data_IF_632033831995
#
_entry.id   IF_632033831995
#
_cell.length_a   1.000
_cell.length_b   1.000
_cell.length_c   1.000
_cell.angle_alpha   90.00
_cell.angle_beta   90.00
_cell.angle_gamma   90.00
#
_symmetry.space_group_name_H-M   'P 1'
#
loop_
_entity.id
_entity.type
_entity.pdbx_description
1 polymer ?
#
# COMPACT_ATOMS: atom_id res chain seq x y z
N UNK A 1 16.43 -10.01 -15.25
CA UNK A 1 18.26 -9.43 -15.56
C UNK A 1 18.52 -9.32 -16.95
N UNK A 2 17.47 -9.56 -17.78
CA UNK A 2 17.32 -8.99 -18.88
C UNK A 2 16.82 -7.20 -18.91
N UNK A 3 15.48 -7.17 -18.34
CA UNK A 3 15.76 -5.34 -18.26
C UNK A 3 16.85 -4.32 -18.15
N UNK A 4 17.51 -5.20 -17.15
CA UNK A 4 18.73 -4.48 -16.23
C UNK A 4 19.67 -4.45 -17.23
N UNK A 5 19.93 -5.46 -18.33
CA UNK A 5 20.69 -5.25 -19.27
C UNK A 5 21.15 -4.20 -19.85
N UNK A 6 19.26 -4.27 -20.81
CA UNK A 6 19.32 -2.84 -21.32
C UNK A 6 19.08 -1.67 -21.23
N UNK A 7 19.00 -1.67 -19.47
CA UNK A 7 18.79 -0.23 -19.53
C UNK A 7 20.54 0.38 -19.07
N UNK A 8 21.47 -1.03 -18.64
CA UNK A 8 22.98 -0.56 -18.83
C UNK A 8 23.14 -0.52 -19.87
N UNK A 9 22.73 -1.17 -21.04
CA UNK A 9 23.47 -0.81 -22.38
C UNK A 9 23.13 0.70 -22.91
N UNK A 10 21.95 0.95 -22.99
CA UNK A 10 21.45 2.27 -22.91
C UNK A 10 21.76 3.55 -22.22
N UNK A 11 22.25 3.17 -20.88
CA UNK A 11 23.07 4.17 -20.37
C UNK A 11 24.56 4.23 -20.89
N UNK A 12 24.77 3.36 -21.27
CA UNK A 12 26.25 3.41 -21.79
C UNK A 12 26.20 4.05 -23.32
N UNK A 13 25.27 3.38 -24.25
CA UNK A 13 25.77 4.23 -25.24
C UNK A 13 24.57 5.36 -25.47
N UNK A 14 24.49 5.92 -24.18
CA UNK A 14 23.86 7.43 -24.11
C UNK A 14 25.33 7.85 -23.56
N UNK A 15 25.94 7.65 -23.09
CA UNK A 15 27.45 8.16 -22.12
C UNK A 15 28.11 8.66 -23.98
N UNK A 16 28.44 7.16 -24.73
CA UNK A 16 29.41 7.68 -25.68
C UNK A 16 28.41 8.71 -27.21
N UNK A 17 27.03 8.56 -27.14
CA UNK A 17 26.49 9.08 -28.06
C UNK A 17 26.17 10.37 -27.95
N UNK A 18 25.35 10.27 -26.88
CA UNK A 18 24.64 11.80 -26.32
C UNK A 18 24.82 11.89 -24.52
N UNK A 19 26.23 12.16 -24.64
CA UNK A 19 26.45 12.80 -23.55
C UNK A 19 25.40 14.47 -22.78
N UNK A 20 25.63 14.82 -23.69
CA UNK A 20 24.41 16.08 -23.93
C UNK A 20 22.90 15.73 -23.54
N UNK A 21 22.27 14.41 -23.60
CA UNK A 21 21.29 14.22 -22.79
C UNK A 21 21.32 13.47 -21.40
N UNK A 22 22.61 12.92 -21.54
CA UNK A 22 22.66 11.95 -20.03
C UNK A 22 23.16 13.36 -19.45
N UNK A 23 23.25 14.27 -19.29
CA UNK A 23 23.59 15.23 -17.98
C UNK A 23 22.66 16.37 -17.95
N UNK A 24 21.43 16.37 -18.94
CA UNK A 24 19.82 16.51 -18.57
C UNK A 24 18.97 15.51 -17.69
N UNK A 25 19.63 14.11 -18.03
CA UNK A 25 19.19 13.48 -17.29
C UNK A 25 19.44 13.42 -15.87
N UNK A 26 20.30 13.38 -16.29
CA UNK A 26 21.10 13.32 -14.30
C UNK A 26 20.71 15.19 -13.67
N UNK A 27 20.79 16.07 -14.28
CA UNK A 27 19.99 16.90 -13.82
C UNK A 27 18.73 16.93 -13.33
N UNK A 28 18.11 16.62 -14.22
CA UNK A 28 16.34 16.31 -13.75
C UNK A 28 16.04 15.46 -12.43
N UNK A 29 16.91 14.31 -12.54
CA UNK A 29 17.33 13.28 -11.06
C UNK A 29 17.31 14.04 -10.00
N UNK A 30 18.30 14.69 -10.04
CA UNK A 30 18.81 15.59 -9.07
C UNK A 30 17.92 16.65 -8.71
N UNK A 31 16.88 17.34 -9.44
CA UNK A 31 15.86 17.81 -9.46
C UNK A 31 15.26 17.63 -8.90
N UNK A 32 14.45 16.51 -9.22
CA UNK A 32 13.49 15.12 -8.11
C UNK A 32 14.15 14.75 -6.82
N UNK A 33 15.55 14.76 -6.50
CA UNK A 33 15.39 14.15 -5.08
C UNK A 33 15.52 15.50 -4.05
N UNK A 34 15.83 16.87 -5.19
CA UNK A 34 15.68 17.44 -4.10
C UNK A 34 14.24 17.98 -3.61
N UNK A 35 13.62 17.77 -4.63
CA UNK A 35 11.90 18.19 -4.59
C UNK A 35 11.38 17.12 -3.45
N UNK A 36 11.91 16.15 -3.43
CA UNK A 36 11.86 15.18 -2.14
C UNK A 36 12.12 15.42 -1.48
N UNK A 37 13.65 15.41 -0.98
CA UNK A 37 14.19 16.34 0.11
C UNK A 37 13.49 16.78 0.80
N UNK A 38 13.01 18.25 0.30
CA UNK A 38 12.48 19.34 0.76
C UNK A 38 10.66 18.88 0.77
N UNK A 39 10.22 17.95 0.22
CA UNK A 39 8.48 17.95 0.77
C UNK A 39 8.81 17.19 1.63
N UNK A 40 9.45 16.26 2.15
CA UNK A 40 9.88 15.49 3.65
C UNK A 40 10.13 16.52 4.52
N UNK A 41 11.20 17.54 3.94
CA UNK A 41 11.30 18.45 5.19
C UNK A 41 9.97 19.06 5.71
N UNK A 42 9.17 19.74 4.91
CA UNK A 42 7.86 19.69 4.75
C UNK A 42 6.85 19.26 5.68
N UNK A 43 6.96 18.04 5.10
CA UNK A 43 5.93 16.97 6.09
C UNK A 43 6.67 17.18 7.87
N UNK A 44 8.06 16.71 7.75
CA UNK A 44 8.80 16.79 9.03
C UNK A 44 7.90 18.44 9.83
N UNK A 45 8.21 19.35 9.69
CA UNK A 45 7.66 20.65 9.81
C UNK A 45 6.62 20.61 9.78
N UNK A 46 5.72 20.25 9.84
CA UNK A 46 4.28 20.04 10.12
C UNK A 46 3.41 21.21 9.00
N UNK A 47 4.48 21.56 8.01
CA UNK A 47 3.81 22.60 7.47
C UNK A 47 2.70 22.74 6.17
N UNK A 48 2.29 20.68 6.03
CA UNK A 48 1.42 20.74 5.37
C UNK A 48 0.03 20.11 6.02
N UNK A 49 -1.07 21.13 5.53
CA UNK A 49 -2.04 20.82 6.66
C UNK A 49 -2.73 19.76 6.09
N UNK A 50 -3.77 19.11 6.26
CA UNK A 50 -4.95 18.25 6.38
C UNK A 50 -6.07 18.36 5.85
N UNK A 51 -6.34 19.93 5.76
CA UNK A 51 -6.83 20.03 4.61
C UNK A 51 -6.79 20.04 3.29
N UNK A 52 -5.91 19.93 2.91
CA UNK A 52 -5.94 19.44 1.59
C UNK A 52 -6.07 18.24 0.97
N UNK A 53 -6.72 17.34 1.56
CA UNK A 53 -6.74 15.62 1.81
C UNK A 53 -8.66 15.95 1.36
N UNK A 54 -8.85 15.66 0.39
CA UNK A 54 -10.10 15.36 -0.26
C UNK A 54 -10.53 14.46 -0.80
N UNK A 55 -11.83 13.76 -0.60
CA UNK A 55 -12.56 12.64 -1.10
C UNK A 55 -12.63 11.48 -0.11
N UNK A 56 -12.50 9.83 -0.97
CA UNK A 56 -12.65 8.89 -0.49
C UNK A 56 -11.34 8.67 0.14
N UNK A 57 -10.27 8.70 0.09
CA UNK A 57 -9.40 8.29 1.22
C UNK A 57 -8.25 9.85 2.09
N UNK A 58 -9.25 10.45 2.31
CA UNK A 58 -8.38 11.89 2.39
C UNK A 58 -8.15 11.39 4.05
N UNK A 59 -8.80 10.35 4.70
CA UNK A 59 -8.70 10.24 6.21
C UNK A 59 -7.69 9.45 6.29
N UNK A 60 -7.26 8.67 5.50
CA UNK A 60 -6.04 7.35 5.06
C UNK A 60 -4.79 8.04 4.89
N UNK A 61 -4.95 9.49 3.78
CA UNK A 61 -4.30 10.38 3.85
C UNK A 61 -3.30 11.50 4.71
N UNK A 62 -4.23 11.83 5.68
CA UNK A 62 -4.06 12.63 6.82
C UNK A 62 -3.12 11.25 7.65
N UNK A 63 -4.05 10.42 8.18
CA UNK A 63 -3.29 9.73 8.85
C UNK A 63 -1.27 9.41 8.46
N UNK A 64 -1.49 8.94 7.42
CA UNK A 64 -0.37 8.70 6.55
C UNK A 64 0.67 10.12 6.68
N UNK A 65 0.33 10.80 6.35
CA UNK A 65 0.88 12.38 7.09
C UNK A 65 1.64 12.45 8.43
N UNK A 66 0.25 12.18 8.99
CA UNK A 66 0.75 12.27 10.68
C UNK A 66 1.85 11.05 11.15
N UNK A 67 1.59 10.28 10.49
CA UNK A 67 2.77 8.77 10.97
C UNK A 67 3.77 9.41 10.70
N UNK A 68 4.00 10.08 8.93
CA UNK A 68 5.35 11.02 8.59
C UNK A 68 5.82 11.88 9.37
N UNK A 69 4.75 12.93 10.09
CA UNK A 69 5.34 13.83 11.14
C UNK A 69 5.88 12.86 12.01
N UNK A 70 6.01 12.08 12.91
CA UNK A 70 5.91 11.84 14.06
C UNK A 70 7.83 11.14 14.32
N UNK A 71 8.33 11.37 12.59
CA UNK A 71 9.48 9.87 12.48
C UNK A 71 9.63 9.45 12.29
N UNK A 72 10.96 8.33 12.52
CA UNK A 72 10.70 7.48 12.63
C UNK A 72 10.71 6.49 13.96
N UNK A 73 9.97 5.19 13.86
CA UNK A 73 9.28 4.63 14.64
C UNK A 73 9.55 3.14 14.99
N UNK A 74 10.91 2.59 13.83
CA UNK A 74 11.65 1.75 14.28
C UNK A 74 13.17 2.10 13.75
N UNK A 75 14.06 1.08 13.92
CA UNK A 75 15.07 0.91 13.80
C UNK A 75 15.54 0.96 12.03
N UNK A 76 14.90 0.64 11.31
CA UNK A 76 14.95 0.51 9.57
C UNK A 76 13.92 1.61 9.30
N UNK A 77 13.25 2.61 9.70
CA UNK A 77 12.97 3.77 9.79
C UNK A 77 14.40 4.62 9.68
N UNK A 78 15.39 4.62 11.17
CA UNK A 78 15.94 5.33 11.64
C UNK A 78 17.33 5.38 10.35
N UNK A 79 17.82 3.94 9.68
CA UNK A 79 18.87 3.53 9.15
C UNK A 79 17.91 4.37 7.63
N UNK A 80 16.89 4.85 7.21
CA UNK A 80 16.31 5.32 6.26
C UNK A 80 16.93 6.46 6.26
N UNK A 81 17.19 7.25 7.14
CA UNK A 81 17.60 8.65 7.20
C UNK A 81 19.33 8.58 7.04
N UNK A 82 19.69 7.83 6.73
CA UNK A 82 21.26 8.10 6.94
C UNK A 82 21.09 8.04 5.27
N UNK A 83 20.27 7.57 4.48
CA UNK A 83 20.30 7.17 2.59
C UNK A 83 19.92 8.90 2.22
N UNK A 84 19.10 9.89 3.21
CA UNK A 84 19.08 11.00 2.78
C UNK A 84 20.43 11.51 2.90
N UNK A 85 21.22 11.49 3.74
CA UNK A 85 22.58 11.99 3.46
C UNK A 85 23.24 11.38 2.63
N UNK A 86 23.17 10.51 2.12
CA UNK A 86 23.95 9.97 1.01
C UNK A 86 23.58 10.39 -0.18
N UNK A 87 21.71 10.67 -0.30
CA UNK A 87 21.27 11.50 -1.56
C UNK A 87 21.86 12.83 -1.85
N UNK A 88 22.13 13.55 -0.73
CA UNK A 88 22.41 14.44 -0.26
C UNK A 88 23.88 15.18 -0.96
N UNK A 89 24.83 14.06 -0.75
CA UNK A 89 26.04 13.58 -1.60
C UNK A 89 25.81 13.16 -2.43
N UNK A 90 25.32 12.55 -3.10
CA UNK A 90 24.82 12.02 -4.98
C UNK A 90 24.39 13.23 -5.72
N UNK A 91 23.66 14.33 -4.72
CA UNK A 91 23.17 15.29 -5.75
C UNK A 91 24.19 16.66 -5.85
N UNK A 92 25.02 16.50 -4.96
CA UNK A 92 26.23 17.29 -5.04
C UNK A 92 27.46 17.11 -5.78
N UNK A 93 27.86 15.73 -5.54
CA UNK A 93 28.51 15.67 -6.43
C UNK A 93 28.30 15.15 -8.09
N UNK A 94 27.41 14.83 -8.00
CA UNK A 94 26.30 15.28 -9.49
C UNK A 94 26.85 16.42 -10.21
N UNK A 95 25.78 17.43 -9.04
CA UNK A 95 26.45 18.66 -9.76
C UNK A 95 28.03 19.00 -10.42
N UNK A 96 28.80 18.73 -9.23
CA UNK A 96 30.63 19.33 -9.61
C UNK A 96 30.76 18.81 -10.35
N UNK A 97 30.41 16.98 -10.48
CA UNK A 97 31.04 16.64 -11.68
C UNK A 97 30.23 16.78 -13.44
N UNK A 98 29.05 16.97 -13.35
CA UNK A 98 28.23 18.47 -14.53
C UNK A 98 29.37 19.70 -14.71
N UNK A 99 29.74 20.25 -13.46
CA UNK A 99 30.46 21.53 -13.88
C UNK A 99 32.06 21.07 -14.32
N UNK A 100 32.90 19.70 -13.76
CA UNK A 100 34.27 19.33 -14.41
C UNK A 100 34.25 18.81 -15.89
N UNK A 101 32.72 18.66 -16.29
CA UNK A 101 32.51 17.68 -17.51
C UNK A 101 33.32 16.19 -17.24
N UNK A 102 33.13 15.46 -16.31
CA UNK A 102 33.54 14.26 -15.91
C UNK A 102 33.26 13.38 -16.31
N UNK A 103 32.74 12.69 -17.39
CA UNK A 103 31.11 11.42 -17.24
C UNK A 103 31.18 10.12 -16.53
N UNK A 104 32.50 9.06 -16.28
CA UNK A 104 32.44 8.33 -15.39
C UNK A 104 31.81 8.54 -13.85
N UNK A 105 32.28 10.04 -13.42
CA UNK A 105 31.55 10.85 -12.31
C UNK A 105 30.47 11.04 -12.31
N UNK A 106 30.24 11.59 -13.22
CA UNK A 106 28.46 12.34 -13.66
C UNK A 106 27.90 10.77 -13.32
N UNK A 107 28.00 9.55 -14.17
CA UNK A 107 27.19 8.39 -13.94
C UNK A 107 27.06 7.60 -12.76
N UNK A 108 28.45 7.58 -11.94
CA UNK A 108 28.84 6.97 -11.00
C UNK A 108 27.80 7.98 -9.21
N UNK A 109 27.99 9.62 -9.33
CA UNK A 109 27.20 10.04 -8.42
C UNK A 109 25.57 9.72 -8.70
N UNK A 110 25.25 9.93 -10.25
CA UNK A 110 23.71 9.86 -10.66
C UNK A 110 23.13 8.46 -9.90
N UNK A 111 24.00 7.74 -10.19
CA UNK A 111 23.70 6.21 -9.54
C UNK A 111 23.52 6.07 -8.16
N UNK A 112 24.24 6.60 -7.40
CA UNK A 112 24.39 6.74 -5.83
C UNK A 112 22.74 7.71 -5.87
N UNK A 113 22.91 8.97 -5.79
CA UNK A 113 21.10 9.26 -5.92
C UNK A 113 20.31 8.69 -6.55
N UNK A 114 20.31 7.81 -7.47
CA UNK A 114 19.00 7.23 -7.75
C UNK A 114 18.55 6.03 -6.86
N UNK A 115 19.66 5.40 -6.18
CA UNK A 115 19.99 4.08 -5.32
C UNK A 115 19.33 4.79 -3.84
N UNK A 116 19.53 5.49 -3.10
CA UNK A 116 19.78 6.41 -2.58
C UNK A 116 17.99 6.68 -2.28
N UNK A 117 17.33 7.23 -3.30
CA UNK A 117 15.93 7.58 -3.32
C UNK A 117 15.13 6.49 -3.02
N UNK A 118 15.84 5.34 -4.09
CA UNK A 118 14.98 4.09 -3.58
C UNK A 118 14.73 3.36 -2.67
N UNK A 119 16.15 3.30 -1.60
CA UNK A 119 16.49 3.04 -0.26
C UNK A 119 15.55 4.16 0.46
N UNK A 120 15.51 5.31 0.13
CA UNK A 120 14.52 6.45 1.41
C UNK A 120 12.90 5.82 1.10
N UNK A 121 12.55 5.81 0.03
CA UNK A 121 10.96 5.19 -0.62
C UNK A 121 11.01 3.89 0.50
N UNK A 122 11.72 2.77 -0.26
CA UNK A 122 11.28 1.52 0.59
C UNK A 122 12.07 1.35 2.48
N UNK A 123 12.63 2.34 3.23
CA UNK A 123 13.46 2.75 4.23
C UNK A 123 11.92 3.13 5.43
N UNK A 124 11.64 4.46 4.52
CA UNK A 124 11.05 5.03 5.27
C UNK A 124 9.32 5.66 4.86
N UNK A 125 8.90 5.48 3.33
CA UNK A 125 7.97 5.81 3.09
C UNK A 125 6.91 4.29 3.16
N UNK A 126 7.18 3.45 2.50
CA UNK A 126 6.79 2.32 2.11
C UNK A 126 6.40 1.62 3.64
N UNK A 127 7.24 1.31 5.13
CA UNK A 127 6.36 0.65 5.91
C UNK A 127 5.81 1.79 6.51
N UNK A 128 5.46 3.25 6.28
CA UNK A 128 4.75 4.18 7.16
C UNK A 128 2.88 3.68 6.67
N UNK A 129 3.56 3.51 5.14
CA UNK A 129 2.10 3.15 4.11
C UNK A 129 1.25 1.94 4.30
N UNK A 130 2.35 0.87 4.60
CA UNK A 130 1.64 -0.16 4.69
C UNK A 130 1.13 -0.13 6.83
N UNK A 131 2.05 0.81 7.85
CA UNK A 131 1.33 1.00 8.76
C UNK A 131 -0.06 1.50 9.05
N UNK A 132 -0.60 2.24 8.19
CA UNK A 132 -1.29 3.30 8.21
C UNK A 132 -2.45 2.38 7.60
N UNK A 133 -2.60 1.48 7.12
CA UNK A 133 -3.78 0.49 6.25
C UNK A 133 -4.67 0.07 6.87
N UNK A 134 -6.11 0.66 7.19
CA UNK A 134 -6.76 -0.03 8.05
C UNK A 134 -7.17 -1.49 8.42
N UNK A 135 -6.58 -2.19 7.23
CA UNK A 135 -6.44 -3.53 7.18
C UNK A 135 -5.75 -4.45 7.95
N UNK A 136 -4.53 -3.63 8.26
CA UNK A 136 -3.35 -4.02 9.12
C UNK A 136 -3.95 -4.36 10.20
N UNK A 137 -4.70 -2.76 10.94
CA UNK A 137 -5.28 -2.80 12.23
C UNK A 137 -5.82 -3.92 12.18
N UNK A 138 -6.84 -4.33 11.58
CA UNK A 138 -8.26 -5.03 11.64
C UNK A 138 -8.06 -6.66 11.92
N UNK A 139 -7.18 -7.04 11.02
CA UNK A 139 -6.49 -8.28 11.13
C UNK A 139 -6.52 -9.29 12.24
N UNK A 140 -5.52 -8.21 13.37
CA UNK A 140 -5.26 -9.38 14.46
C UNK A 140 -6.83 -8.97 15.75
N UNK A 141 -7.52 -8.36 15.40
CA UNK A 141 -8.84 -8.00 16.00
C UNK A 141 -9.48 -8.93 15.52
N UNK A 142 -9.80 -9.47 14.06
CA UNK A 142 -10.81 -10.44 13.53
C UNK A 142 -10.01 -11.62 13.83
N UNK A 143 -8.70 -11.51 14.07
CA UNK A 143 -8.00 -13.38 14.29
C UNK A 143 -8.04 -13.52 16.01
N UNK A 144 -8.43 -12.65 16.62
CA UNK A 144 -8.89 -12.91 18.35
C UNK A 144 -10.32 -12.78 17.97
N UNK A 145 -11.15 -12.36 17.44
CA UNK A 145 -12.76 -12.55 17.96
C UNK A 145 -13.50 -13.34 17.58
N UNK A 146 -12.94 -14.14 16.11
CA UNK A 146 -13.65 -15.16 15.25
C UNK A 146 -12.69 -16.20 15.14
N UNK A 147 -13.25 -17.36 14.97
CA UNK A 147 -12.86 -19.04 14.36
C UNK A 147 -12.09 -18.25 12.75
N UNK A 148 -11.12 -18.17 12.40
CA UNK A 148 -10.78 -17.83 11.34
C UNK A 148 -10.63 -18.84 10.09
N UNK A 149 -11.02 -19.90 10.67
CA UNK A 149 -10.96 -21.54 9.68
C UNK A 149 -12.71 -21.33 9.42
N UNK A 150 -13.74 -21.02 9.86
CA UNK A 150 -15.01 -20.16 9.27
C UNK A 150 -15.56 -19.09 9.18
N UNK A 151 -14.17 -18.63 8.50
CA UNK A 151 -14.48 -16.83 8.14
C UNK A 151 -14.77 -16.74 6.57
N UNK A 152 -15.66 -16.75 5.85
CA UNK A 152 -16.31 -16.31 4.70
C UNK A 152 -16.05 -14.57 4.26
N UNK A 153 -16.48 -14.37 2.84
CA UNK A 153 -16.67 -13.27 2.32
C UNK A 153 -17.37 -13.27 1.79
N UNK A 154 -17.57 -12.24 1.06
CA UNK A 154 -19.20 -12.25 -0.02
C UNK A 154 -18.62 -10.70 -0.41
N UNK A 155 -18.78 -10.56 -2.12
CA UNK A 155 -18.58 -9.03 -2.96
C UNK A 155 -19.47 -9.81 -4.23
N UNK A 156 -20.01 -8.82 -4.20
CA UNK A 156 -20.67 -8.79 -5.87
C UNK A 156 -20.13 -8.39 -7.07
N UNK A 157 -18.86 -7.78 -6.80
CA UNK A 157 -17.56 -7.88 -7.64
C UNK A 157 -16.72 -9.11 -7.36
N UNK A 158 -16.81 -9.46 -8.31
CA UNK A 158 -15.98 -11.25 -8.37
C UNK A 158 -14.51 -11.03 -8.28
N UNK A 159 -14.25 -9.67 -8.22
CA UNK A 159 -12.09 -9.32 -8.32
C UNK A 159 -11.73 -8.68 -7.18
N UNK A 160 -12.45 -8.60 -5.62
CA UNK A 160 -12.46 -7.87 -4.80
C UNK A 160 -12.72 -8.21 -3.55
N UNK A 161 -12.49 -9.69 -3.83
CA UNK A 161 -12.53 -10.45 -1.99
C UNK A 161 -11.76 -9.93 -1.32
N UNK A 162 -11.73 -8.85 -0.34
CA UNK A 162 -10.82 -8.67 0.75
C UNK A 162 -8.90 -9.07 0.48
N UNK A 163 -9.00 -8.44 -0.68
CA UNK A 163 -7.33 -9.35 -0.87
C UNK A 163 -6.27 -8.79 0.64
N UNK A 164 -6.74 -7.41 0.84
CA UNK A 164 -5.67 -6.87 1.63
C UNK A 164 -5.74 -7.03 2.88
N UNK A 165 -7.02 -7.43 3.85
CA UNK A 165 -7.43 -7.85 4.96
C UNK A 165 -7.40 -9.59 4.96
N UNK A 166 -7.24 -10.08 3.90
CA UNK A 166 -6.87 -11.39 3.46
C UNK A 166 -5.65 -11.64 3.38
N UNK A 167 -4.77 -11.01 2.62
CA UNK A 167 -3.34 -11.31 2.88
C UNK A 167 -2.61 -10.95 4.41
N UNK A 168 -3.48 -9.72 5.01
CA UNK A 168 -3.07 -9.62 6.48
C UNK A 168 -3.39 -10.79 7.15
N UNK A 169 -4.59 -11.62 6.91
CA UNK A 169 -5.05 -12.68 8.04
C UNK A 169 -4.35 -14.25 7.39
N UNK A 170 -3.33 -14.25 6.73
CA UNK A 170 -2.80 -15.31 5.82
C UNK A 170 -3.37 -16.11 5.00
N UNK A 171 -4.35 -15.44 4.18
CA UNK A 171 -5.09 -16.63 3.47
C UNK A 171 -5.84 -17.15 3.87
N UNK A 172 -6.30 -17.06 4.83
CA UNK A 172 -7.59 -17.52 5.63
C UNK A 172 -8.96 -17.79 5.34
N UNK A 173 -9.40 -16.07 4.70
CA UNK A 173 -10.85 -15.88 4.43
C UNK A 173 -11.36 -16.77 3.15
N UNK A 174 -12.25 -17.45 3.15
CA UNK A 174 -12.98 -18.00 2.00
C UNK A 174 -13.92 -17.50 1.28
N UNK A 175 -14.37 -17.97 0.14
CA UNK A 175 -15.62 -17.15 -0.55
C UNK A 175 -16.46 -17.85 -0.52
N UNK A 176 -17.66 -17.20 -0.33
CA UNK A 176 -19.04 -17.88 0.47
C UNK A 176 -19.61 -18.19 -0.60
N UNK A 177 -19.87 -17.79 -1.51
CA UNK A 177 -20.31 -18.40 -2.75
C UNK A 177 -19.85 -19.45 -3.40
N UNK A 178 -18.60 -19.84 -3.33
CA UNK A 178 -17.67 -20.70 -4.16
C UNK A 178 -17.61 -22.11 -2.73
N UNK A 179 -17.81 -21.79 -1.88
CA UNK A 179 -17.84 -23.02 -0.84
C UNK A 179 -19.31 -23.31 -0.58
N UNK A 180 -19.84 -22.21 -0.43
CA UNK A 180 -21.12 -22.49 0.15
C UNK A 180 -21.72 -23.49 1.79
N UNK A 181 -21.09 -23.06 2.71
CA UNK A 181 -20.36 -23.82 3.92
C UNK A 181 -21.92 -24.01 4.98
N UNK A 182 -21.86 -24.34 5.15
CA UNK A 182 -22.96 -24.98 6.37
C UNK A 182 -23.41 -23.96 7.49
N UNK A 183 -21.65 -23.38 8.27
CA UNK A 183 -22.25 -22.47 9.58
C UNK A 183 -21.25 -21.74 9.16
N UNK A 184 -20.56 -20.47 10.04
CA UNK A 184 -19.77 -19.62 10.28
C UNK A 184 -19.77 -18.21 10.56
N UNK A 185 -19.06 -17.23 9.73
CA UNK A 185 -19.16 -15.93 9.90
C UNK A 185 -18.89 -15.33 8.53
N UNK A 186 -19.65 -14.80 8.19
CA UNK A 186 -19.25 -14.32 6.60
C UNK A 186 -19.61 -12.60 6.62
N UNK A 187 -18.42 -11.76 6.14
CA UNK A 187 -18.16 -10.33 5.89
C UNK A 187 -18.63 -10.16 4.74
N UNK A 188 -19.46 -9.22 4.61
CA UNK A 188 -20.11 -8.41 3.69
C UNK A 188 -20.34 -7.03 3.49
N UNK A 189 -19.96 -6.37 2.73
CA UNK A 189 -19.93 -5.01 2.81
C UNK A 189 -21.27 -4.29 2.88
N UNK A 190 -21.87 -3.17 3.45
CA UNK A 190 -23.32 -2.46 3.26
C UNK A 190 -23.98 -2.55 1.74
N UNK A 191 -22.64 -1.96 1.25
CA UNK A 191 -23.17 -1.92 -0.37
C UNK A 191 -23.81 -3.24 -0.72
N UNK A 192 -23.37 -4.53 -0.63
CA UNK A 192 -23.74 -5.77 -1.07
C UNK A 192 -24.90 -6.26 -0.16
N UNK A 193 -25.02 -6.19 1.21
CA UNK A 193 -25.93 -6.70 1.72
C UNK A 193 -27.38 -6.88 1.44
N UNK A 194 -27.97 -5.92 0.66
CA UNK A 194 -29.07 -6.48 -0.03
C UNK A 194 -28.85 -7.16 -1.32
N UNK A 195 -28.36 -7.31 -2.02
CA UNK A 195 -27.80 -8.22 -2.85
C UNK A 195 -27.77 -10.04 -2.49
N UNK A 196 -26.82 -9.74 -1.44
CA UNK A 196 -26.32 -10.99 -0.14
C UNK A 196 -27.31 -11.55 0.04
N UNK A 197 -28.59 -10.50 0.33
CA UNK A 197 -29.80 -11.75 1.55
C UNK A 197 -30.74 -12.09 0.13
N UNK A 198 -30.93 -11.39 -0.40
CA UNK A 198 -32.29 -11.90 -1.68
C UNK A 198 -31.15 -12.87 -2.51
N UNK A 199 -29.76 -13.15 -2.61
CA UNK A 199 -29.39 -14.47 -3.13
C UNK A 199 -29.68 -15.56 -2.01
N UNK A 200 -29.09 -15.63 -1.12
CA UNK A 200 -28.98 -16.58 0.26
C UNK A 200 -29.89 -16.27 0.84
N UNK A 201 -30.69 -15.54 1.07
CA UNK A 201 -31.93 -15.87 2.54
C UNK A 201 -32.73 -16.56 2.36
N UNK A 202 -33.15 -17.23 1.49
CA UNK A 202 -33.64 -18.08 1.48
C UNK A 202 -33.26 -19.37 2.20
N UNK A 203 -32.20 -19.26 2.07
CA UNK A 203 -31.06 -21.16 2.41
C UNK A 203 -30.37 -20.76 3.47
N UNK A 204 -30.40 -19.76 4.06
CA UNK A 204 -29.90 -19.26 5.23
C UNK A 204 -29.94 -18.38 6.14
N UNK A 205 -29.73 -18.59 7.57
CA UNK A 205 -30.28 -17.28 8.37
C UNK A 205 -28.84 -16.62 8.70
N UNK A 206 -29.38 -15.20 8.52
CA UNK A 206 -28.01 -14.06 8.96
C UNK A 206 -28.17 -13.66 10.22
N UNK A 207 -27.58 -13.55 11.20
CA UNK A 207 -27.43 -12.46 12.56
C UNK A 207 -25.81 -11.88 12.36
N UNK A 208 -26.24 -10.27 12.35
CA UNK A 208 -25.44 -9.54 12.85
C UNK A 208 -24.63 -9.53 13.77
N UNK A 209 -23.43 -9.87 13.87
CA UNK A 209 -22.69 -10.02 15.38
C UNK A 209 -20.91 -8.54 15.25
N UNK A 210 -20.67 -8.18 14.26
CA UNK A 210 -19.99 -6.95 14.16
C UNK A 210 -20.26 -6.12 12.68
N UNK A 211 -19.23 -4.86 13.18
CA UNK A 211 -18.87 -4.41 11.92
C UNK A 211 -17.99 -3.59 11.76
N UNK A 212 -16.78 -3.21 11.05
CA UNK A 212 -15.84 -2.62 11.06
C UNK A 212 -16.11 -1.21 9.79
N UNK A 213 -15.93 0.05 10.46
CA UNK A 213 -15.96 1.37 9.48
C UNK A 213 -15.81 1.10 7.95
N UNK A 214 -14.58 -0.04 7.74
CA UNK A 214 -14.19 0.04 5.90
C UNK A 214 -12.92 -1.17 6.04
N UNK A 215 -12.73 -1.11 5.00
CA UNK A 215 -11.55 -2.50 4.53
C UNK A 215 -11.11 -1.46 3.29
N UNK A 216 -9.80 -1.82 2.75
CA UNK A 216 -8.87 -0.87 1.77
C UNK A 216 -9.71 -1.27 0.29
N UNK A 217 -10.69 -2.46 -0.04
CA UNK A 217 -11.54 -2.42 -1.07
C UNK A 217 -12.84 -1.72 -0.80
N UNK A 218 -13.53 -1.85 -0.10
CA UNK A 218 -14.45 -1.38 -0.03
C UNK A 218 -14.76 0.18 0.81
N UNK A 219 -16.32 0.88 0.37
CA UNK A 219 -16.41 2.23 0.66
C UNK A 219 -17.45 2.30 1.74
N UNK A 220 -17.96 1.08 2.17
CA UNK A 220 -19.17 1.35 3.11
C UNK A 220 -18.59 0.20 4.15
N UNK A 221 -19.29 0.37 5.14
CA UNK A 221 -18.36 -0.44 6.61
C UNK A 221 -18.93 -1.90 6.02
N UNK A 222 -18.21 -2.88 6.27
CA UNK A 222 -18.27 -4.01 6.84
C UNK A 222 -18.77 -4.87 7.89
N UNK A 223 -20.36 -5.53 7.62
CA UNK A 223 -20.79 -6.60 8.48
C UNK A 223 -20.41 -8.07 8.55
N UNK A 224 -20.70 -8.39 9.47
CA UNK A 224 -19.73 -9.37 10.04
C UNK A 224 -21.25 -10.22 10.56
N UNK A 225 -21.43 -11.09 9.83
CA UNK A 225 -22.53 -11.98 9.86
C UNK A 225 -22.65 -13.31 10.40
N UNK A 226 -22.97 -14.07 11.28
CA UNK A 226 -23.51 -15.25 11.92
C UNK A 226 -24.04 -16.07 11.06
N UNK A 227 -23.91 -16.99 10.27
CA UNK A 227 -24.74 -17.80 9.24
C UNK A 227 -24.59 -19.06 9.76
N UNK A 228 -26.13 -19.73 9.41
CA UNK A 228 -26.29 -20.84 9.27
C UNK A 228 -26.87 -21.22 8.09
N UNK A 229 -27.17 -22.78 7.62
CA UNK A 229 -27.46 -22.93 6.64
C UNK A 229 -28.84 -23.60 6.87
N UNK A 230 -29.82 -23.19 6.61
CA UNK A 230 -31.22 -23.70 7.20
C UNK A 230 -31.41 -24.92 6.07
N UNK A 231 -31.74 -26.02 7.16
CA UNK A 231 -32.02 -27.40 6.64
C UNK A 231 -33.29 -27.38 5.91
N UNK A 232 -33.36 -27.25 4.90
CA UNK A 232 -34.41 -28.00 4.44
C UNK A 232 -35.30 -29.29 4.57
N UNK A 233 -35.87 -28.87 6.05
CA UNK A 233 -36.70 -30.08 6.39
C UNK A 233 -37.96 -30.43 5.21
N UNK A 234 -37.56 -31.38 4.75
CA UNK A 234 -37.96 -32.58 3.52
C UNK A 234 -39.41 -32.77 4.90
N UNK A 235 -40.22 -31.70 4.77
CA UNK A 235 -42.06 -32.01 4.77
C UNK A 235 -42.17 -32.69 3.53
N UNK A 236 -41.80 -34.09 3.06
CA UNK A 236 -42.55 -34.85 2.64
C UNK A 236 -44.20 -34.92 3.06
N UNK A 237 -45.10 -34.66 3.10
CA UNK A 237 -46.11 -35.24 3.20
C UNK A 237 -47.14 -35.73 1.84
#
# INVERSE_FOLDING_TARGET
PFMAYLIAEYIVWMMKEKMGAFKVYAGVIASLAILLIVARIAVSCGLIPDTIFHGRHAAENAAMLHALEKGPQSIAEGIGYLFFILCIYGIYATFQSLRRNHTGSIVGHTLITIISLFLILDSTLQPTVLNTKADKHWAPVIEKKFDTSKLYSYMSIDMLHFFSLNFYLGDKIQQFDKTLPQDGIVMVSNDDIQIFTEKYGRNYTFEKVWEIPRTAETRCPVGFYRFVKTSANLACN
#
